data_IF_329989621727
#
_entry.id   IF_329989621727
#
_cell.length_a   1.000
_cell.length_b   1.000
_cell.length_c   1.000
_cell.angle_alpha   90.00
_cell.angle_beta   90.00
_cell.angle_gamma   90.00
#
_symmetry.space_group_name_H-M   'P 1'
#
loop_
_entity.id
_entity.type
_entity.pdbx_description
1 polymer ?
#
# COMPACT_ATOMS: atom_id res chain seq x y z
N UNK A 1 6.38 -44.40 55.51
CA UNK A 1 5.01 -43.77 55.10
C UNK A 1 4.91 -42.42 54.40
N UNK A 2 5.20 -42.55 52.97
CA UNK A 2 5.41 -41.36 52.33
C UNK A 2 3.29 -40.90 51.93
N UNK A 3 2.80 -40.14 52.33
CA UNK A 3 1.66 -39.70 51.95
C UNK A 3 1.47 -38.87 50.72
N UNK A 4 1.16 -39.15 49.33
CA UNK A 4 1.73 -38.21 48.05
C UNK A 4 -0.27 -38.07 48.35
N UNK A 5 -0.34 -36.39 48.64
CA UNK A 5 -1.67 -35.95 48.44
C UNK A 5 -1.76 -35.15 46.67
N UNK A 6 -1.90 -35.76 46.10
CA UNK A 6 -2.82 -35.30 44.67
C UNK A 6 -3.65 -33.98 44.75
N UNK A 7 -2.95 -32.90 44.51
CA UNK A 7 -4.20 -31.23 44.76
C UNK A 7 -4.26 -31.36 42.89
N UNK A 8 -5.90 -31.88 42.84
CA UNK A 8 -6.06 -31.04 41.60
C UNK A 8 -6.60 -29.93 41.73
N UNK A 9 -6.53 -29.05 40.38
CA UNK A 9 -6.77 -27.62 40.69
C UNK A 9 -7.77 -27.95 39.48
N UNK A 10 -9.01 -27.87 39.62
CA UNK A 10 -9.94 -27.84 38.69
C UNK A 10 -10.41 -26.08 38.70
N UNK A 11 -10.22 -25.37 38.57
CA UNK A 11 -10.88 -24.29 38.59
C UNK A 11 -11.08 -23.58 37.17
N UNK A 12 -12.70 -24.33 37.03
CA UNK A 12 -13.50 -23.64 35.76
C UNK A 12 -14.26 -22.47 36.14
N UNK A 13 -12.78 -21.40 35.11
CA UNK A 13 -13.59 -19.83 35.23
C UNK A 13 -13.66 -20.32 33.96
N UNK A 14 -14.95 -20.65 33.57
CA UNK A 14 -15.93 -19.79 32.39
C UNK A 14 -15.79 -18.80 32.50
N UNK A 15 -14.95 -17.51 32.09
CA UNK A 15 -15.51 -16.26 31.45
C UNK A 15 -15.95 -16.09 30.73
N UNK A 16 -17.12 -15.11 30.97
CA UNK A 16 -18.24 -14.91 29.68
C UNK A 16 -17.21 -14.49 28.84
N UNK A 17 -16.75 -15.12 27.38
CA UNK A 17 -15.98 -14.52 26.54
C UNK A 17 -17.03 -13.81 26.17
N UNK A 18 -16.35 -12.44 26.43
CA UNK A 18 -16.64 -10.83 25.98
C UNK A 18 -15.98 -11.08 24.69
N UNK A 19 -16.12 -11.76 23.80
CA UNK A 19 -15.63 -11.45 22.49
C UNK A 19 -16.78 -10.50 21.49
N UNK A 20 -16.33 -9.53 21.35
CA UNK A 20 -17.19 -8.48 20.23
C UNK A 20 -16.01 -7.52 19.74
N UNK A 21 -15.00 -7.25 20.47
CA UNK A 21 -14.15 -6.42 19.99
C UNK A 21 -12.78 -7.71 18.79
N UNK A 22 -12.87 -8.63 19.06
CA UNK A 22 -11.63 -9.56 18.67
C UNK A 22 -11.29 -9.55 17.45
N UNK A 23 -12.28 -9.34 16.39
CA UNK A 23 -12.17 -9.46 14.90
C UNK A 23 -11.59 -7.90 14.15
N UNK A 24 -11.67 -6.67 14.88
CA UNK A 24 -11.19 -5.55 14.66
C UNK A 24 -9.98 -5.85 14.61
N UNK A 25 -8.66 -5.87 13.54
CA UNK A 25 -7.59 -6.22 13.42
C UNK A 25 -6.82 -5.19 11.98
N UNK A 26 -5.89 -4.17 13.06
CA UNK A 26 -5.40 -3.93 14.34
C UNK A 26 -6.47 -4.05 15.54
N UNK A 27 -6.49 -4.16 16.86
CA UNK A 27 -7.25 -3.51 17.86
C UNK A 27 -7.10 -2.27 18.36
N UNK A 28 -8.46 -2.07 17.97
CA UNK A 28 -8.48 -0.01 18.28
C UNK A 28 -8.24 0.49 20.01
N UNK A 29 -7.35 1.55 19.62
CA UNK A 29 -7.00 2.41 20.69
C UNK A 29 -8.15 2.36 22.35
N UNK A 30 -9.01 2.56 21.53
CA UNK A 30 -10.02 2.27 22.80
C UNK A 30 -11.74 1.85 22.25
N UNK A 31 -12.29 0.61 22.85
CA UNK A 31 -13.15 -0.02 22.82
C UNK A 31 -14.35 0.33 23.99
N UNK A 32 -15.89 -0.25 23.42
CA UNK A 32 -16.50 0.10 24.88
C UNK A 32 -17.73 -0.78 24.52
N UNK A 33 -18.27 -1.93 25.43
CA UNK A 33 -19.38 -2.24 24.56
C UNK A 33 -20.53 -2.11 25.13
N UNK A 34 -21.39 -1.81 24.47
CA UNK A 34 -23.19 -1.41 24.66
C UNK A 34 -24.23 -2.35 24.28
N UNK A 35 -25.38 -1.94 24.81
CA UNK A 35 -26.43 -3.04 24.61
C UNK A 35 -26.68 -2.73 22.92
N UNK A 36 -27.12 -3.95 22.24
CA UNK A 36 -28.16 -4.63 21.16
C UNK A 36 -27.10 -3.99 20.50
N UNK A 37 -27.98 -4.59 18.95
CA UNK A 37 -27.16 -5.15 18.05
C UNK A 37 -27.61 -3.90 16.84
N UNK A 38 -26.81 -3.76 15.90
CA UNK A 38 -27.13 -2.39 14.57
C UNK A 38 -27.25 -3.76 13.65
N UNK A 39 -28.24 -4.18 13.03
CA UNK A 39 -28.36 -5.01 12.01
C UNK A 39 -29.04 -4.36 10.31
N UNK A 40 -28.54 -4.54 9.45
CA UNK A 40 -28.83 -4.34 8.27
C UNK A 40 -29.86 -4.82 7.64
N UNK A 41 -30.86 -4.42 7.56
CA UNK A 41 -31.68 -5.02 6.19
C UNK A 41 -31.35 -5.86 5.18
N UNK A 42 -31.71 -7.05 4.00
CA UNK A 42 -31.43 -7.59 3.02
C UNK A 42 -30.84 -6.56 1.76
N UNK A 43 -31.94 -5.17 2.08
CA UNK A 43 -31.48 -4.11 0.91
C UNK A 43 -29.83 -3.56 1.51
N UNK A 44 -30.20 -3.49 2.70
CA UNK A 44 -28.94 -2.04 3.10
C UNK A 44 -27.77 -3.18 2.73
N UNK A 45 -27.66 -4.38 3.36
CA UNK A 45 -26.60 -5.65 3.05
C UNK A 45 -26.08 -5.66 1.42
N UNK A 46 -26.74 -6.05 1.00
CA UNK A 46 -26.84 -5.62 -0.70
C UNK A 46 -26.00 -4.76 -1.49
N UNK A 47 -26.56 -3.31 -0.91
CA UNK A 47 -26.22 -2.40 -1.28
C UNK A 47 -24.45 -2.13 -0.76
N UNK A 48 -24.46 -2.70 0.23
CA UNK A 48 -23.12 -2.84 0.73
C UNK A 48 -21.86 -3.66 0.46
N UNK A 49 -22.52 -4.39 -0.09
CA UNK A 49 -21.63 -5.67 -1.01
C UNK A 49 -21.61 -5.57 -2.04
N UNK A 50 -22.63 -5.15 -3.00
CA UNK A 50 -22.29 -4.83 -4.46
C UNK A 50 -21.40 -3.25 -4.68
N UNK A 51 -22.13 -2.31 -3.94
CA UNK A 51 -21.82 -1.01 -4.50
C UNK A 51 -20.87 -0.17 -3.37
N UNK A 52 -20.53 -0.88 -1.92
CA UNK A 52 -19.63 0.01 -1.17
C UNK A 52 -20.63 0.86 -0.34
N UNK A 53 -22.03 0.61 -0.59
CA UNK A 53 -22.50 2.12 0.24
C UNK A 53 -23.15 1.68 1.09
N UNK A 54 -23.27 2.62 2.78
CA UNK A 54 -23.78 2.63 3.89
C UNK A 54 -25.03 3.03 3.87
N UNK A 55 -26.13 2.75 4.72
CA UNK A 55 -27.42 3.21 4.85
C UNK A 55 -27.52 4.46 5.52
N UNK A 56 -28.57 4.98 5.31
CA UNK A 56 -28.51 6.75 5.56
C UNK A 56 -28.69 6.73 7.28
N UNK A 57 -28.72 5.71 8.02
CA UNK A 57 -28.39 6.03 9.70
C UNK A 57 -27.28 5.83 9.93
N UNK A 58 -26.28 5.86 9.41
CA UNK A 58 -24.81 6.23 9.52
C UNK A 58 -24.34 7.47 9.19
N UNK A 59 -24.48 8.06 9.88
CA UNK A 59 -24.39 9.75 10.23
C UNK A 59 -22.95 10.13 10.29
N UNK A 60 -21.97 11.20 9.36
CA UNK A 60 -20.66 11.38 9.80
C UNK A 60 -20.78 12.67 10.39
N UNK A 61 -20.30 13.07 11.20
CA UNK A 61 -19.88 14.81 11.62
C UNK A 61 -18.31 14.84 11.42
N UNK A 62 -18.26 15.82 10.86
CA UNK A 62 -16.59 16.20 10.39
C UNK A 62 -16.38 17.40 11.04
N UNK A 63 -15.63 17.70 12.03
CA UNK A 63 -15.52 19.22 13.08
C UNK A 63 -14.48 19.08 13.42
N UNK A 64 -13.72 20.08 13.31
CA UNK A 64 -12.37 20.35 14.40
C UNK A 64 -12.60 19.87 16.14
N UNK A 65 -13.14 19.72 16.72
CA UNK A 65 -13.94 19.73 17.78
C UNK A 65 -14.05 17.89 18.37
N UNK A 66 -14.09 17.38 16.58
CA UNK A 66 -14.98 16.13 17.27
C UNK A 66 -13.75 15.27 17.68
N UNK A 67 -12.74 14.80 17.20
CA UNK A 67 -11.45 14.63 17.76
C UNK A 67 -10.20 14.78 18.02
N UNK A 68 -9.39 14.76 19.08
CA UNK A 68 -8.27 15.47 19.20
C UNK A 68 -7.33 14.11 18.96
N UNK A 69 -5.93 14.60 18.64
CA UNK A 69 -4.69 14.17 18.19
C UNK A 69 -4.43 13.90 16.49
N UNK A 70 -4.44 12.71 16.30
CA UNK A 70 -3.60 12.47 14.40
C UNK A 70 -4.99 12.86 13.78
N UNK A 71 -4.70 12.88 12.30
CA UNK A 71 -5.51 13.27 11.76
C UNK A 71 -6.60 12.15 10.88
N UNK A 72 -5.84 11.33 11.27
CA UNK A 72 -6.72 9.94 10.88
C UNK A 72 -7.95 9.31 12.21
N UNK A 73 -7.95 10.28 13.50
CA UNK A 73 -8.35 9.74 14.54
C UNK A 73 -9.86 9.72 14.24
N UNK A 74 -10.12 9.03 14.66
CA UNK A 74 -12.23 8.79 14.64
C UNK A 74 -13.09 8.25 16.09
N UNK A 75 -13.84 9.04 16.42
CA UNK A 75 -14.78 7.89 17.11
C UNK A 75 -16.07 7.71 16.43
N UNK A 76 -16.32 6.17 16.69
CA UNK A 76 -17.58 5.37 16.21
C UNK A 76 -18.49 4.84 17.72
N UNK A 77 -19.94 5.13 17.46
CA UNK A 77 -20.20 5.13 17.88
C UNK A 77 -21.26 4.06 17.41
N UNK A 78 -22.09 3.12 17.84
CA UNK A 78 -22.73 2.36 17.00
C UNK A 78 -24.16 1.93 17.95
N UNK A 79 -25.24 2.41 18.12
CA UNK A 79 -26.23 1.87 18.73
C UNK A 79 -27.42 0.83 17.58
N UNK A 80 -28.73 0.64 18.19
CA UNK A 80 -28.87 -0.63 17.50
C UNK A 80 -29.88 0.21 16.60
N UNK A 81 -29.85 1.80 16.38
CA UNK A 81 -30.90 2.09 15.49
C UNK A 81 -29.84 2.56 14.64
N UNK A 82 -28.83 3.64 14.96
CA UNK A 82 -28.41 4.09 14.31
C UNK A 82 -26.73 4.10 14.06
N UNK A 83 -25.53 4.47 13.82
CA UNK A 83 -24.54 4.72 13.64
C UNK A 83 -23.99 6.26 13.28
N UNK A 84 -23.18 7.00 14.38
CA UNK A 84 -22.18 7.96 14.40
C UNK A 84 -20.52 7.53 14.53
N UNK A 85 -20.36 8.35 13.55
CA UNK A 85 -19.10 9.02 12.68
C UNK A 85 -18.84 9.61 13.04
N UNK A 86 -17.73 10.34 14.00
CA UNK A 86 -17.32 11.79 14.33
C UNK A 86 -15.58 11.44 13.99
N UNK A 87 -15.12 12.43 13.18
CA UNK A 87 -13.75 13.01 13.45
C UNK A 87 -13.61 14.44 13.08
N UNK A 88 -11.88 14.81 12.97
CA UNK A 88 -11.32 16.02 13.01
C UNK A 88 -11.46 16.37 11.42
N UNK A 89 -11.60 15.17 10.75
CA UNK A 89 -11.23 15.14 9.23
C UNK A 89 -11.29 14.46 8.07
N UNK A 90 -11.81 14.61 6.82
CA UNK A 90 -12.50 13.51 5.63
C UNK A 90 -11.81 12.10 6.29
N UNK A 91 -10.51 12.26 5.89
CA UNK A 91 -9.81 10.77 6.50
C UNK A 91 -9.90 9.79 7.73
N UNK A 92 -9.92 10.83 8.67
CA UNK A 92 -10.40 9.74 9.99
C UNK A 92 -11.81 9.24 9.74
N UNK A 93 -12.85 10.08 9.66
CA UNK A 93 -14.54 9.94 8.82
C UNK A 93 -13.96 8.86 8.38
N UNK A 94 -13.32 8.31 7.08
CA UNK A 94 -13.34 7.46 5.94
C UNK A 94 -12.02 6.60 7.01
N UNK A 95 -11.62 6.20 7.76
CA UNK A 95 -10.99 5.34 8.58
C UNK A 95 -12.16 4.36 9.63
N UNK A 96 -13.17 5.42 10.10
CA UNK A 96 -14.06 4.91 11.05
C UNK A 96 -15.45 4.18 10.06
N UNK A 97 -15.24 4.47 8.90
CA UNK A 97 -15.83 4.04 7.85
C UNK A 97 -15.58 2.86 7.96
N UNK A 98 -14.16 2.52 6.96
CA UNK A 98 -13.51 0.85 7.03
C UNK A 98 -13.72 0.44 8.28
N UNK A 99 -13.92 0.56 9.88
CA UNK A 99 -13.81 -0.01 10.55
C UNK A 99 -15.31 -0.51 10.83
N UNK A 100 -16.40 0.40 10.42
CA UNK A 100 -17.76 0.13 10.37
C UNK A 100 -18.24 -1.15 9.46
N UNK A 101 -17.69 -0.90 8.20
CA UNK A 101 -17.84 -2.34 7.18
C UNK A 101 -16.91 -3.72 7.22
N UNK A 102 -15.42 -3.45 8.06
CA UNK A 102 -15.05 -4.70 8.38
C UNK A 102 -15.99 -5.74 9.00
N UNK A 103 -16.65 -4.76 10.56
CA UNK A 103 -17.33 -5.49 11.57
C UNK A 103 -19.07 -5.49 11.29
N UNK A 104 -19.23 -5.44 10.21
CA UNK A 104 -20.54 -5.50 9.55
C UNK A 104 -19.89 -6.55 8.07
N UNK A 105 -19.20 -6.61 7.74
CA UNK A 105 -18.70 -7.84 6.74
C UNK A 105 -18.35 -9.16 7.72
N UNK A 106 -17.39 -8.96 9.16
CA UNK A 106 -17.75 -10.06 10.12
C UNK A 106 -18.71 -10.46 10.58
N UNK A 107 -19.92 -9.73 10.92
CA UNK A 107 -20.46 -10.04 11.20
C UNK A 107 -22.01 -10.45 10.31
N UNK A 108 -21.80 -11.08 9.45
CA UNK A 108 -22.68 -10.70 7.88
C UNK A 108 -23.76 -9.96 7.72
N UNK A 109 -23.60 -8.59 7.78
CA UNK A 109 -24.65 -7.48 7.99
C UNK A 109 -25.09 -6.81 9.50
N UNK A 110 -24.61 -7.56 10.17
CA UNK A 110 -24.95 -7.29 12.33
C UNK A 110 -23.61 -6.77 12.66
N UNK A 111 -23.45 -6.42 13.73
CA UNK A 111 -22.39 -5.52 14.60
C UNK A 111 -23.02 -5.34 16.37
N UNK A 112 -22.68 -5.38 17.22
CA UNK A 112 -22.84 -5.40 18.29
C UNK A 112 -22.96 -3.59 18.72
N UNK A 113 -23.42 -2.84 19.33
CA UNK A 113 -23.67 -1.74 19.93
C UNK A 113 -22.68 -1.28 20.89
N UNK A 114 -21.47 -0.60 20.49
CA UNK A 114 -20.24 -0.10 20.85
C UNK A 114 -19.65 1.14 20.49
N UNK A 115 -18.73 2.15 21.23
CA UNK A 115 -18.10 2.72 21.00
C UNK A 115 -16.52 2.64 21.02
N UNK A 116 -15.97 2.77 19.83
CA UNK A 116 -14.69 2.93 19.59
C UNK A 116 -14.02 4.50 19.73
N UNK A 117 -12.96 4.64 20.18
CA UNK A 117 -11.99 5.73 19.85
C UNK A 117 -11.03 5.51 19.41
N UNK A 118 -10.47 5.43 18.07
CA UNK A 118 -9.01 5.22 17.81
C UNK A 118 -8.15 6.17 16.56
N UNK A 119 -7.20 5.67 16.95
CA UNK A 119 -6.00 6.74 16.34
C UNK A 119 -5.26 5.79 15.35
N UNK A 120 -4.03 6.37 14.32
CA UNK A 120 -2.88 5.30 14.08
C UNK A 120 -2.07 5.46 15.12
N UNK A 121 -1.49 4.19 15.45
CA UNK A 121 0.11 4.05 16.24
C UNK A 121 0.74 5.06 15.26
N UNK A 122 0.87 4.61 14.34
CA UNK A 122 2.04 5.45 13.04
C UNK A 122 1.60 5.88 12.06
N UNK A 123 2.41 7.04 11.68
CA UNK A 123 1.49 7.82 10.25
C UNK A 123 2.25 6.97 9.31
N UNK A 124 2.78 6.06 9.23
CA UNK A 124 3.53 5.95 7.88
C UNK A 124 3.18 4.47 8.35
N UNK A 125 2.25 3.84 7.31
CA UNK A 125 1.42 2.33 7.23
C UNK A 125 1.62 1.61 5.82
N UNK A 126 3.12 1.19 5.69
CA UNK A 126 3.23 1.27 3.88
C UNK A 126 3.30 -0.80 3.49
N UNK A 127 2.51 -0.92 2.43
CA UNK A 127 2.72 -1.61 2.37
C UNK A 127 3.41 -1.70 0.53
N UNK A 128 4.69 -2.45 0.00
CA UNK A 128 4.96 -2.61 -0.96
C UNK A 128 5.04 -3.45 -2.09
N UNK A 129 4.68 -3.56 -3.16
CA UNK A 129 4.68 -4.13 -4.19
C UNK A 129 5.47 -4.31 -5.56
N UNK A 130 6.25 -4.65 -6.11
CA UNK A 130 7.19 -5.54 -7.13
C UNK A 130 6.52 -5.33 -8.41
N UNK A 131 6.43 -4.71 -9.21
CA UNK A 131 5.99 -4.58 -10.86
C UNK A 131 6.57 -5.01 -11.51
N UNK A 132 8.45 -4.99 -11.42
CA UNK A 132 9.41 -5.44 -11.87
C UNK A 132 9.16 -6.57 -12.58
N UNK A 133 9.79 -7.53 -10.99
CA UNK A 133 10.09 -9.21 -11.28
C UNK A 133 9.14 -10.09 -11.81
N UNK A 134 7.66 -9.50 -11.24
CA UNK A 134 6.04 -9.55 -12.07
C UNK A 134 5.31 -8.84 -12.37
N UNK A 135 4.97 -8.78 -13.45
CA UNK A 135 3.67 -7.42 -13.86
C UNK A 135 2.31 -8.21 -13.25
N UNK A 136 1.52 -7.34 -13.00
CA UNK A 136 0.08 -7.69 -12.14
C UNK A 136 -0.65 -6.76 -12.74
N UNK A 137 -0.65 -6.06 -12.87
CA UNK A 137 -0.85 -4.62 -13.63
C UNK A 137 -2.69 -4.20 -13.01
N UNK A 138 -2.73 -2.94 -13.54
CA UNK A 138 -4.07 -2.17 -12.81
C UNK A 138 -5.15 -3.05 -12.08
N UNK A 139 -5.79 -3.79 -12.29
CA UNK A 139 -7.15 -4.39 -11.70
C UNK A 139 -6.64 -5.00 -10.49
N UNK A 140 -5.32 -5.13 -10.82
CA UNK A 140 -4.49 -6.42 -9.16
C UNK A 140 -4.23 -5.36 -8.32
N UNK A 141 -3.51 -3.79 -8.99
CA UNK A 141 -3.14 -2.61 -8.00
C UNK A 141 -4.29 -2.30 -7.07
N UNK A 142 -6.02 -2.04 -7.90
CA UNK A 142 -6.93 -1.65 -7.69
C UNK A 142 -7.40 -2.24 -6.50
N UNK A 143 -7.72 -3.91 -6.50
CA UNK A 143 -7.79 -4.53 -5.87
C UNK A 143 -7.27 -4.68 -4.38
N UNK A 144 -5.78 -4.70 -4.83
CA UNK A 144 -4.55 -4.14 -3.66
C UNK A 144 -4.93 -2.79 -2.98
N UNK A 145 -5.30 -1.79 -3.28
CA UNK A 145 -6.12 -0.78 -2.35
C UNK A 145 -7.21 -0.53 -1.56
N UNK A 146 -7.89 -1.75 -2.41
CA UNK A 146 -9.16 -1.88 -1.49
C UNK A 146 -8.62 -2.22 -0.25
N UNK A 147 -7.72 -3.69 -0.74
CA UNK A 147 -7.27 -4.34 0.43
C UNK A 147 -6.51 -3.42 1.47
N UNK A 148 -5.59 -2.82 1.25
CA UNK A 148 -5.11 -1.64 1.52
C UNK A 148 -5.96 -0.72 2.35
N UNK A 149 -6.75 -0.13 2.17
CA UNK A 149 -7.58 0.73 2.63
C UNK A 149 -8.83 -0.02 4.06
N UNK A 150 -9.27 -1.26 3.44
CA UNK A 150 -9.63 -1.98 4.54
C UNK A 150 -9.19 -2.43 5.96
N UNK A 151 -7.58 -2.51 5.80
CA UNK A 151 -6.65 -2.58 6.89
C UNK A 151 -5.84 -1.05 7.53
N UNK A 152 -6.72 -0.02 7.31
CA UNK A 152 -6.50 1.38 7.16
C UNK A 152 -4.64 1.55 7.10
N UNK A 153 -3.62 0.69 6.11
CA UNK A 153 -2.79 1.38 5.32
C UNK A 153 -2.77 2.19 4.32
N UNK A 154 -2.21 3.42 4.64
CA UNK A 154 -1.87 4.55 4.04
C UNK A 154 -0.99 5.05 2.98
N UNK A 155 0.59 4.34 3.09
CA UNK A 155 1.34 4.20 2.29
C UNK A 155 1.49 3.04 1.30
N UNK A 156 1.40 3.06 -0.59
CA UNK A 156 1.27 2.79 -1.59
C UNK A 156 3.21 2.64 -1.66
N UNK A 157 3.67 1.73 -1.70
CA UNK A 157 5.53 1.90 -1.97
C UNK A 157 5.30 1.10 -3.34
N UNK A 158 5.01 1.39 -4.51
CA UNK A 158 5.34 0.97 -5.82
C UNK A 158 6.47 1.04 -6.51
N UNK A 159 7.21 -0.66 -6.38
CA UNK A 159 8.46 -0.43 -7.14
C UNK A 159 8.44 -1.19 -8.44
N UNK A 160 8.82 -0.32 -9.34
CA UNK A 160 8.14 -0.49 -11.02
C UNK A 160 9.09 -0.44 -11.54
N UNK A 161 10.10 -0.35 -11.17
CA UNK A 161 11.84 -1.03 -12.24
C UNK A 161 12.96 -1.33 -11.46
N UNK A 162 13.28 -2.73 -12.22
CA UNK A 162 14.55 -3.30 -11.35
C UNK A 162 14.83 -4.16 -12.78
N UNK A 163 15.75 -5.08 -12.90
CA UNK A 163 16.91 -5.66 -13.88
C UNK A 163 15.61 -6.37 -14.85
N UNK A 164 14.56 -7.21 -14.20
CA UNK A 164 13.78 -8.01 -15.40
C UNK A 164 12.78 -6.89 -16.36
N UNK A 165 11.73 -6.12 -16.14
CA UNK A 165 11.18 -4.98 -15.72
C UNK A 165 11.35 -3.83 -15.93
N UNK A 166 11.19 -2.69 -16.71
CA UNK A 166 11.05 -1.56 -16.70
C UNK A 166 9.32 -1.51 -16.94
N UNK A 167 8.03 -0.89 -16.14
CA UNK A 167 6.91 -0.80 -15.92
C UNK A 167 6.07 0.81 -15.90
N UNK A 168 7.14 1.79 -16.26
CA UNK A 168 6.46 3.13 -16.43
C UNK A 168 6.57 3.51 -17.66
N UNK A 169 5.22 3.81 -18.23
CA UNK A 169 6.04 5.03 -19.47
C UNK A 169 6.53 6.40 -19.23
N UNK A 170 7.76 6.72 -19.99
CA UNK A 170 8.51 7.25 -20.10
C UNK A 170 8.48 8.13 -21.23
N UNK A 171 7.25 9.17 -21.38
CA UNK A 171 7.32 9.92 -22.86
C UNK A 171 8.30 9.66 -23.79
N UNK A 172 9.63 10.49 -23.07
CA UNK A 172 10.63 11.30 -23.82
C UNK A 172 11.24 9.98 -24.02
N UNK A 173 11.43 8.98 -23.63
CA UNK A 173 11.88 7.23 -23.66
C UNK A 173 11.40 6.18 -23.97
N UNK A 174 10.50 6.22 -24.94
CA UNK A 174 9.62 4.94 -25.59
C UNK A 174 10.30 4.00 -25.76
N UNK A 175 11.90 3.60 -25.28
CA UNK A 175 12.12 2.06 -25.49
C UNK A 175 12.44 1.99 -24.15
N UNK A 176 11.92 2.07 -23.38
CA UNK A 176 11.40 2.07 -21.94
C UNK A 176 10.99 0.75 -21.67
N UNK A 177 9.31 1.24 -22.29
CA UNK A 177 8.17 0.73 -22.27
C UNK A 177 7.82 -0.56 -23.81
N UNK A 178 9.16 -0.37 -25.04
CA UNK A 178 9.00 -0.93 -25.86
C UNK A 178 10.46 -2.31 -25.76
N UNK A 179 11.24 -2.07 -24.91
CA UNK A 179 12.59 -3.09 -24.68
C UNK A 179 12.67 -3.34 -23.80
N UNK A 180 12.42 -2.06 -22.23
CA UNK A 180 12.58 -2.94 -21.43
C UNK A 180 11.62 -3.19 -20.66
N UNK A 181 10.33 -2.92 -21.04
CA UNK A 181 9.63 -3.79 -20.43
C UNK A 181 9.15 -5.18 -20.59
N UNK A 182 9.98 -5.86 -21.58
CA UNK A 182 10.08 -7.20 -22.41
C UNK A 182 10.19 -8.17 -20.75
N UNK A 183 9.98 -9.01 -20.79
CA UNK A 183 10.34 -9.92 -19.55
C UNK A 183 10.10 -10.07 -18.20
N UNK A 184 9.98 -11.64 -17.81
CA UNK A 184 9.91 -11.28 -16.16
C UNK A 184 10.80 -12.19 -15.54
N UNK A 185 10.73 -12.42 -14.17
CA UNK A 185 11.89 -13.16 -13.43
C UNK A 185 11.52 -14.71 -13.90
N UNK A 186 10.28 -15.33 -14.29
CA UNK A 186 10.20 -16.40 -14.75
C UNK A 186 10.66 -16.72 -16.12
N UNK A 187 9.87 -15.73 -17.46
CA UNK A 187 10.04 -15.21 -18.45
C UNK A 187 11.03 -14.52 -18.98
N UNK A 188 11.61 -14.69 -19.47
CA UNK A 188 12.84 -13.42 -20.44
C UNK A 188 12.16 -12.64 -21.46
N UNK A 189 11.50 -14.28 -21.88
CA UNK A 189 10.67 -13.77 -23.19
C UNK A 189 9.10 -13.22 -23.14
N UNK A 190 8.59 -13.23 -22.34
CA UNK A 190 7.43 -12.34 -21.36
C UNK A 190 7.30 -11.60 -22.72
N UNK A 191 5.79 -11.01 -22.97
CA UNK A 191 5.83 -9.90 -23.68
C UNK A 191 5.88 -8.52 -23.09
N UNK A 192 5.76 -7.70 -23.71
CA UNK A 192 5.90 -6.55 -22.89
C UNK A 192 5.00 -5.66 -22.19
N UNK A 193 5.13 -5.17 -21.33
CA UNK A 193 4.02 -4.84 -19.82
C UNK A 193 4.41 -3.93 -19.07
N UNK A 194 3.84 -2.88 -19.07
CA UNK A 194 3.84 -1.42 -17.94
C UNK A 194 2.73 -0.83 -18.18
N UNK A 195 2.53 0.24 -17.12
CA UNK A 195 1.66 1.18 -17.01
C UNK A 195 1.56 2.37 -18.17
N UNK A 196 0.36 2.62 -18.31
CA UNK A 196 0.20 3.51 -19.55
C UNK A 196 0.39 4.89 -18.24
N UNK A 197 0.59 6.42 -18.77
CA UNK A 197 0.67 7.44 -17.88
C UNK A 197 -0.87 7.68 -17.27
N UNK A 198 -1.71 7.32 -18.45
CA UNK A 198 -3.26 6.93 -18.28
C UNK A 198 -3.96 6.28 -17.40
N UNK A 199 -3.28 5.02 -17.22
CA UNK A 199 -3.07 4.00 -16.08
C UNK A 199 -3.01 4.21 -14.97
N UNK A 200 -1.33 4.87 -14.63
CA UNK A 200 -1.17 5.70 -13.06
C UNK A 200 -2.31 6.41 -13.01
N UNK A 201 -2.19 7.76 -13.82
CA UNK A 201 -2.97 8.60 -12.99
C UNK A 201 -4.69 7.99 -12.38
N UNK A 202 -5.03 7.05 -13.37
CA UNK A 202 -6.44 6.07 -12.64
C UNK A 202 -6.14 5.65 -11.26
N UNK A 203 -4.76 5.33 -11.36
CA UNK A 203 -4.86 3.82 -10.03
C UNK A 203 -4.25 5.38 -8.91
N UNK A 204 -3.80 6.70 -9.06
CA UNK A 204 -3.52 7.46 -8.35
C UNK A 204 -4.37 8.13 -7.91
N UNK A 205 -5.44 8.50 -8.65
CA UNK A 205 -6.69 8.87 -8.23
C UNK A 205 -7.69 7.89 -7.23
N UNK A 206 -7.68 6.64 -8.12
CA UNK A 206 -7.95 5.79 -7.13
C UNK A 206 -7.13 5.30 -5.51
N UNK A 207 -6.23 5.71 -5.52
CA UNK A 207 -5.15 5.74 -4.23
C UNK A 207 -5.78 6.94 -3.24
N UNK A 208 -5.79 8.02 -4.24
CA UNK A 208 -6.30 9.27 -3.47
C UNK A 208 -7.97 8.94 -2.75
N UNK A 209 -8.67 8.71 -3.08
CA UNK A 209 -10.08 7.97 -2.71
C UNK A 209 -10.69 7.35 -1.42
N UNK A 210 -9.36 6.70 -1.23
CA UNK A 210 -8.89 5.75 -0.40
C UNK A 210 -8.49 6.67 0.74
N UNK A 211 -7.30 7.70 0.47
CA UNK A 211 -6.49 8.00 1.74
C UNK A 211 -5.43 7.27 1.37
N UNK A 212 -5.02 6.99 0.62
CA UNK A 212 -3.40 6.36 0.46
C UNK A 212 -2.68 6.94 -0.87
N UNK A 213 -1.02 7.19 -0.04
CA UNK A 213 -0.39 8.20 -1.04
C UNK A 213 0.15 7.06 -1.35
N UNK A 214 1.11 7.37 -3.32
CA UNK A 214 1.16 6.37 -3.34
C UNK A 214 3.05 6.63 -3.68
N UNK A 215 3.52 6.23 -3.12
CA UNK A 215 5.09 6.48 -3.36
C UNK A 215 6.09 5.72 -4.58
N UNK A 216 6.19 6.41 -5.28
CA UNK A 216 6.96 5.79 -7.11
C UNK A 216 8.38 4.71 -6.69
N UNK A 217 8.90 4.28 -6.76
CA UNK A 217 10.16 4.08 -6.99
C UNK A 217 10.76 3.70 -8.05
N UNK A 218 11.78 4.49 -8.46
CA UNK A 218 12.64 4.62 -10.08
C UNK A 218 14.05 4.26 -9.11
N UNK A 219 14.69 2.67 -9.13
CA UNK A 219 15.85 2.26 -8.52
C UNK A 219 16.71 2.68 -9.29
N UNK A 220 18.37 3.50 -8.37
CA UNK A 220 19.26 3.75 -9.17
C UNK A 220 20.03 3.84 -8.06
N UNK A 221 21.71 3.42 -8.36
CA UNK A 221 22.20 3.56 -9.50
C UNK A 221 22.19 1.73 -10.05
N UNK A 222 21.28 0.80 -8.98
CA UNK A 222 22.05 -0.77 -9.31
C UNK A 222 20.39 -1.01 -9.79
N UNK A 223 20.09 -1.93 -10.31
CA UNK A 223 18.81 -2.74 -11.01
C UNK A 223 18.42 -2.03 -11.68
N UNK A 224 19.38 -1.48 -12.87
CA UNK A 224 19.34 -0.58 -13.88
C UNK A 224 19.10 -1.43 -15.18
N UNK A 225 19.23 -2.77 -14.95
CA UNK A 225 19.28 -3.39 -16.22
C UNK A 225 18.45 -3.63 -17.37
N UNK A 226 17.13 -3.11 -16.76
CA UNK A 226 15.79 -3.09 -17.57
C UNK A 226 16.22 -2.14 -18.66
N UNK A 227 16.62 -0.43 -18.26
CA UNK A 227 16.94 0.39 -18.76
C UNK A 227 17.64 0.59 -19.46
N UNK A 228 18.98 -0.20 -19.30
CA UNK A 228 20.32 0.08 -19.84
C UNK A 228 20.20 -1.18 -21.45
N UNK A 229 18.85 -2.38 -20.68
CA UNK A 229 18.27 -3.02 -22.02
C UNK A 229 17.82 -2.18 -23.28
N UNK A 230 16.74 -1.49 -22.72
CA UNK A 230 16.71 -0.40 -23.86
C UNK A 230 17.44 0.83 -24.00
N UNK A 231 18.45 1.39 -23.48
CA UNK A 231 19.00 2.32 -23.67
C UNK A 231 20.62 1.87 -22.81
N UNK A 232 21.89 0.96 -24.02
CA UNK A 232 22.58 0.24 -23.62
C UNK A 232 23.80 1.57 -22.84
N UNK A 233 23.73 2.61 -23.67
CA UNK A 233 25.00 4.20 -23.66
C UNK A 233 24.75 4.77 -22.28
N UNK A 234 23.59 4.29 -21.39
CA UNK A 234 23.37 4.28 -19.70
C UNK A 234 24.47 3.65 -18.65
N UNK A 235 25.04 2.55 -19.33
CA UNK A 235 25.10 1.30 -18.71
C UNK A 235 26.52 1.76 -18.11
N UNK A 236 26.49 1.50 -16.30
CA UNK A 236 27.98 1.50 -16.00
C UNK A 236 28.74 0.15 -15.77
N UNK A 237 28.05 -0.80 -16.18
CA UNK A 237 28.66 -1.96 -17.07
C UNK A 237 28.13 -3.31 -15.62
N UNK A 238 28.52 -3.88 -15.33
CA UNK A 238 28.55 -4.71 -14.63
C UNK A 238 29.05 -6.84 -15.09
N UNK A 239 29.31 -7.35 -14.74
CA UNK A 239 29.53 -8.74 -15.27
C UNK A 239 28.80 -9.86 -14.90
N UNK A 240 28.91 -10.76 -15.44
CA UNK A 240 28.39 -12.11 -15.45
C UNK A 240 26.57 -12.30 -15.46
N UNK A 241 26.58 -12.28 -14.30
CA UNK A 241 24.38 -12.48 -14.09
C UNK A 241 24.29 -10.98 -13.86
N UNK A 242 25.12 -9.86 -13.45
CA UNK A 242 25.04 -8.86 -13.28
C UNK A 242 25.23 -7.72 -14.51
N UNK A 243 25.33 -8.51 -15.43
CA UNK A 243 25.44 -7.50 -16.57
C UNK A 243 24.75 -6.24 -16.63
N UNK A 244 25.42 -5.17 -16.99
CA UNK A 244 24.31 -3.81 -17.41
C UNK A 244 23.45 -3.38 -15.79
N UNK A 245 24.03 -4.19 -14.71
CA UNK A 245 23.26 -3.89 -13.62
C UNK A 245 23.24 -2.57 -13.28
N UNK A 246 24.45 -1.91 -13.70
CA UNK A 246 24.59 -0.43 -12.87
C UNK A 246 24.01 0.70 -14.15
N UNK A 247 23.41 2.19 -13.30
CA UNK A 247 23.86 3.36 -13.93
C UNK A 247 24.89 3.68 -14.59
N UNK A 248 25.97 4.55 -15.37
CA UNK A 248 27.02 5.10 -15.44
C UNK A 248 26.90 6.09 -14.57
N UNK A 249 27.99 6.08 -13.38
CA UNK A 249 27.81 7.07 -12.26
C UNK A 249 28.06 8.41 -12.77
N UNK A 250 29.38 8.37 -13.85
CA UNK A 250 30.06 9.43 -14.30
C UNK A 250 29.70 10.33 -15.62
N UNK A 251 28.57 9.72 -16.22
CA UNK A 251 28.29 10.55 -17.66
C UNK A 251 26.96 11.68 -17.46
N UNK A 252 27.20 12.62 -18.06
CA UNK A 252 26.15 13.54 -18.31
C UNK A 252 25.20 13.07 -18.91
N UNK A 253 24.97 11.88 -19.74
CA UNK A 253 24.00 11.45 -20.40
C UNK A 253 23.10 10.94 -19.50
N UNK A 254 23.78 10.01 -18.25
CA UNK A 254 23.14 9.35 -17.56
C UNK A 254 22.45 10.48 -16.50
N UNK A 255 22.56 11.14 -16.22
CA UNK A 255 22.29 12.46 -15.36
C UNK A 255 21.15 12.77 -15.99
N UNK A 256 21.14 13.37 -17.31
CA UNK A 256 19.92 13.47 -17.76
C UNK A 256 19.47 13.19 -17.93
N UNK A 257 19.18 11.45 -18.24
CA UNK A 257 18.09 10.41 -18.45
C UNK A 257 17.33 10.39 -17.22
N UNK A 258 18.29 10.39 -16.01
CA UNK A 258 17.89 9.84 -14.70
C UNK A 258 16.78 11.82 -14.13
N UNK A 259 16.85 12.69 -14.87
CA UNK A 259 16.46 13.99 -14.70
C UNK A 259 15.47 14.02 -15.56
N UNK A 260 15.28 13.92 -16.26
CA UNK A 260 14.05 13.60 -17.65
C UNK A 260 12.81 12.86 -17.08
N UNK A 261 13.08 11.21 -16.63
CA UNK A 261 12.63 10.30 -16.05
C UNK A 261 11.81 10.90 -14.34
N UNK A 262 12.47 11.69 -13.64
CA UNK A 262 12.04 11.98 -12.36
C UNK A 262 11.48 13.66 -12.86
N UNK A 263 11.42 14.18 -13.71
CA UNK A 263 10.22 15.14 -14.09
C UNK A 263 9.33 14.67 -14.69
N UNK A 264 9.09 13.43 -15.31
CA UNK A 264 8.04 13.00 -15.96
C UNK A 264 7.14 12.27 -14.88
N UNK A 265 7.75 11.89 -13.63
CA UNK A 265 7.77 10.96 -12.42
C UNK A 265 6.70 12.09 -11.70
N UNK A 266 7.23 12.95 -10.75
CA UNK A 266 6.52 14.35 -10.30
C UNK A 266 5.61 14.77 -11.03
N UNK A 267 5.39 15.08 -12.38
CA UNK A 267 3.78 15.33 -13.00
C UNK A 267 3.21 14.06 -12.53
N UNK A 268 3.13 12.90 -12.20
CA UNK A 268 2.45 11.75 -12.51
C UNK A 268 2.11 11.04 -11.10
N UNK A 269 2.81 11.89 -9.84
CA UNK A 269 2.78 10.83 -8.67
C UNK A 269 2.25 12.50 -7.81
N UNK A 270 1.17 12.67 -7.08
CA UNK A 270 1.56 13.96 -6.52
C UNK A 270 2.25 13.96 -4.83
N UNK A 271 2.67 12.35 -4.65
CA UNK A 271 3.34 12.64 -3.54
C UNK A 271 4.58 13.21 -3.33
N UNK A 272 4.85 13.78 -1.94
CA UNK A 272 5.88 14.54 -2.00
C UNK A 272 7.45 13.54 -1.78
N UNK A 273 7.36 12.15 -2.09
CA UNK A 273 8.25 11.50 -1.77
C UNK A 273 8.52 10.89 -3.48
N UNK A 274 9.70 10.38 -3.54
CA UNK A 274 9.93 9.39 -4.67
C UNK A 274 10.92 8.82 -3.88
N UNK A 275 10.67 7.38 -4.27
CA UNK A 275 12.37 6.12 -4.03
C UNK A 275 12.98 6.14 -4.70
N UNK A 276 14.67 6.13 -4.45
CA UNK A 276 15.28 6.06 -5.11
C UNK A 276 16.33 4.79 -5.56
N UNK A 277 15.76 3.64 -4.44
CA UNK A 277 16.22 2.55 -4.17
C UNK A 277 17.88 2.55 -3.66
N UNK A 278 18.69 2.41 -4.38
CA UNK A 278 20.05 2.61 -3.91
C UNK A 278 20.52 1.31 -3.62
N UNK A 279 20.16 -0.63 -3.15
CA UNK A 279 20.60 -1.66 -2.79
C UNK A 279 21.19 -2.53 -3.82
N UNK A 280 22.31 -3.47 -3.32
CA UNK A 280 23.08 -3.89 -3.55
C UNK A 280 24.11 -3.60 -4.77
N UNK A 281 24.61 -2.26 -5.17
CA UNK A 281 25.15 -1.99 -5.95
C UNK A 281 26.30 -2.58 -6.54
N UNK A 282 27.20 -2.85 -5.25
CA UNK A 282 28.30 -3.61 -5.06
C UNK A 282 28.46 -5.25 -6.06
N UNK A 283 27.14 -5.38 -6.28
CA UNK A 283 26.86 -6.49 -7.11
C UNK A 283 27.25 -6.44 -8.99
N UNK A 284 26.89 -4.95 -8.88
CA UNK A 284 27.52 -4.68 -10.74
C UNK A 284 28.33 -3.28 -10.99
N UNK A 285 29.50 -3.16 -9.82
CA UNK A 285 30.22 -2.24 -9.82
C UNK A 285 31.45 -2.23 -10.33
N UNK A 286 31.91 -4.04 -10.69
CA UNK A 286 33.13 -4.11 -10.94
C UNK A 286 33.95 -3.47 -12.04
N UNK A 287 33.16 -3.06 -13.00
CA UNK A 287 33.56 -2.16 -14.07
C UNK A 287 34.08 -0.77 -13.68
N UNK A 288 33.58 -0.07 -12.51
CA UNK A 288 33.67 1.30 -12.02
C UNK A 288 35.11 1.11 -11.56
N UNK A 289 36.12 0.13 -10.90
CA UNK A 289 37.22 0.12 -10.52
C UNK A 289 37.97 0.02 -11.43
N UNK A 290 37.60 0.00 -13.29
CA UNK A 290 38.59 -0.17 -14.61
C UNK A 290 38.30 0.67 -15.52
N UNK A 291 37.07 1.49 -15.19
CA UNK A 291 36.25 2.66 -16.38
C UNK A 291 37.15 4.02 -16.16
N UNK A 292 38.34 4.37 -16.68
CA UNK A 292 38.77 5.58 -16.93
C UNK A 292 37.93 6.66 -16.49
N UNK A 293 36.76 6.28 -17.48
CA UNK A 293 35.82 7.87 -17.16
C UNK A 293 35.23 8.17 -15.49
N UNK A 294 35.15 6.66 -14.95
CA UNK A 294 34.78 6.65 -13.38
C UNK A 294 35.89 6.91 -12.46
N UNK A 295 37.21 6.69 -13.24
CA UNK A 295 38.70 6.60 -11.94
C UNK A 295 38.77 8.43 -12.04
N UNK A 296 38.31 8.84 -12.93
CA UNK A 296 39.24 10.85 -12.90
C UNK A 296 38.00 11.33 -12.20
#
# INVERSE_FOLDING_TARGET
MMTTKINLLAVSLFLPVFISAQNVIPEPAQYRPAKGEFVLSIAENKALETNNVLPSRVVQRIAPDCTTGADEAYRLEITPDSVFIQSATVTGAFRGEETLKQLLRSGKGTTSACVINDAPRYSWRGFMLDESRHFFGKEKVKQLLDIMASLRLNVFHWHLTDEPGWRIEIKKYPLLTKVGSKGNYHDPSAPAAFYTQEDIKDIVAYAAARHIMIVPEFDMPGHATAACRAYPELSGGGEGRWKDFTFHPCKEETFRFISDVLDELITLFPSPYIHIGGDEVHFGNQEWFTDPQIQQ
#
